data_IF_471402947815
#
_entry.id   IF_471402947815
#
_cell.length_a   1.000
_cell.length_b   1.000
_cell.length_c   1.000
_cell.angle_alpha   90.00
_cell.angle_beta   90.00
_cell.angle_gamma   90.00
#
_symmetry.space_group_name_H-M   'P 1'
#
loop_
_entity.id
_entity.type
_entity.pdbx_description
1 polymer ?
#
# COMPACT_ATOMS: atom_id res chain seq x y z
N UNK A 1 -11.48 25.56 17.59
CA UNK A 1 -12.97 25.39 17.08
C UNK A 1 -12.94 23.30 16.71
N UNK A 2 -13.58 22.55 17.31
CA UNK A 2 -13.70 21.62 17.01
C UNK A 2 -14.99 20.49 15.80
N UNK A 3 -14.78 19.84 14.93
CA UNK A 3 -15.36 19.53 14.32
C UNK A 3 -16.12 18.15 14.46
N UNK A 4 -17.29 18.01 15.32
CA UNK A 4 -17.87 16.90 14.96
C UNK A 4 -19.04 16.24 13.89
N UNK A 5 -18.82 15.02 14.13
CA UNK A 5 -19.88 14.75 12.80
C UNK A 5 -21.25 15.57 12.99
N UNK A 6 -21.67 16.26 14.21
CA UNK A 6 -23.22 16.33 13.51
C UNK A 6 -22.56 18.34 13.86
N UNK A 7 -21.85 18.77 14.56
CA UNK A 7 -21.38 20.45 14.38
C UNK A 7 -20.64 20.68 15.26
N UNK A 8 -19.81 21.92 14.73
CA UNK A 8 -18.75 23.00 15.54
C UNK A 8 -18.89 23.21 16.62
N UNK A 9 -18.00 22.61 17.51
CA UNK A 9 -17.60 23.14 18.84
C UNK A 9 -16.45 24.48 19.15
N UNK A 10 -16.84 24.90 20.23
CA UNK A 10 -15.65 25.72 20.76
C UNK A 10 -15.44 25.14 21.63
N UNK A 11 -14.11 24.31 21.32
CA UNK A 11 -13.11 23.75 22.66
C UNK A 11 -11.46 24.27 22.92
N UNK A 12 -11.10 24.04 24.26
CA UNK A 12 -9.96 24.02 24.92
C UNK A 12 -9.41 22.81 24.16
N UNK A 13 -8.37 23.27 23.68
CA UNK A 13 -7.03 22.54 23.30
C UNK A 13 -6.08 22.30 24.47
N UNK A 14 -6.15 21.05 25.30
CA UNK A 14 -5.31 20.85 26.45
C UNK A 14 -3.98 19.59 25.83
N UNK A 15 -2.93 19.73 26.22
CA UNK A 15 -2.05 18.68 26.43
C UNK A 15 -2.20 18.15 27.51
N UNK A 16 -2.28 16.86 28.00
CA UNK A 16 -2.64 16.06 28.82
C UNK A 16 -1.37 15.04 28.56
N UNK A 17 -0.60 14.81 29.53
CA UNK A 17 0.43 13.91 29.80
C UNK A 17 -0.51 13.11 31.22
N UNK A 18 -0.60 11.38 30.00
CA UNK A 18 -1.44 10.77 31.22
C UNK A 18 -0.20 9.14 31.21
N UNK A 19 0.26 9.23 32.43
CA UNK A 19 1.10 7.82 32.43
C UNK A 19 2.70 8.42 31.61
N UNK A 20 2.53 7.54 30.62
CA UNK A 20 3.76 7.82 29.71
C UNK A 20 2.89 8.42 28.29
N UNK A 21 1.65 8.61 28.28
CA UNK A 21 0.99 9.18 27.15
C UNK A 21 0.74 10.62 27.04
N UNK A 22 1.11 11.05 26.21
CA UNK A 22 0.75 12.80 25.45
C UNK A 22 0.04 12.64 24.75
N UNK A 23 -1.45 13.35 25.24
CA UNK A 23 -2.59 13.54 24.25
C UNK A 23 -3.12 15.01 24.26
N UNK A 24 -3.71 15.35 22.92
CA UNK A 24 -4.31 16.56 23.15
C UNK A 24 -5.62 16.22 23.32
N UNK A 25 -6.11 17.01 24.24
CA UNK A 25 -7.22 16.96 24.84
C UNK A 25 -8.29 17.48 23.81
N UNK A 26 -9.49 17.58 23.64
CA UNK A 26 -10.40 19.01 22.85
C UNK A 26 -11.23 18.52 23.75
N UNK A 27 -11.63 20.14 24.56
CA UNK A 27 -12.67 20.03 25.88
C UNK A 27 -13.78 21.01 25.53
N UNK A 28 -14.91 20.48 25.31
CA UNK A 28 -15.97 21.29 25.42
C UNK A 28 -15.80 22.87 26.10
N UNK A 29 -15.96 23.79 25.79
CA UNK A 29 -16.15 25.16 26.81
C UNK A 29 -17.46 25.19 27.02
N UNK A 30 -18.46 24.28 26.76
CA UNK A 30 -19.68 24.48 27.59
C UNK A 30 -20.10 23.45 28.61
N UNK A 31 -19.75 22.25 28.68
CA UNK A 31 -19.80 21.47 29.60
C UNK A 31 -18.85 20.91 30.12
N UNK A 32 -17.38 21.02 29.73
CA UNK A 32 -15.90 20.57 30.27
C UNK A 32 -16.02 18.99 29.69
N UNK A 33 -16.67 18.68 29.43
CA UNK A 33 -16.43 17.22 28.61
C UNK A 33 -15.38 17.15 27.49
N UNK A 34 -14.74 15.80 27.54
CA UNK A 34 -13.80 15.73 26.40
C UNK A 34 -14.91 14.95 25.36
N UNK A 35 -14.33 15.65 23.97
CA UNK A 35 -15.20 15.59 22.64
C UNK A 35 -14.33 15.26 22.06
N UNK A 36 -12.98 14.92 21.94
CA UNK A 36 -12.23 14.03 20.95
C UNK A 36 -10.60 14.41 21.81
N UNK A 37 -9.73 13.22 21.05
CA UNK A 37 -8.56 13.18 21.52
C UNK A 37 -7.67 12.84 20.57
N UNK A 38 -6.59 13.21 20.54
CA UNK A 38 -5.84 12.98 18.97
C UNK A 38 -3.96 13.16 20.14
N UNK A 39 -3.53 11.35 20.03
CA UNK A 39 -2.17 11.32 19.63
C UNK A 39 -1.31 12.42 19.12
N UNK A 40 0.13 12.85 20.09
CA UNK A 40 0.43 13.94 19.27
C UNK A 40 1.75 12.84 19.20
N UNK A 41 1.66 11.90 18.47
CA UNK A 41 2.58 11.13 17.22
C UNK A 41 3.76 11.88 16.03
N UNK A 42 5.21 11.60 15.87
CA UNK A 42 5.31 12.32 14.80
C UNK A 42 6.45 11.28 14.60
N UNK A 43 6.83 11.52 13.43
CA UNK A 43 7.62 10.54 12.27
C UNK A 43 8.55 10.68 11.78
N UNK A 44 9.82 10.43 11.69
CA UNK A 44 10.86 11.24 10.47
C UNK A 44 11.13 9.90 9.50
N UNK A 45 10.76 10.34 8.49
CA UNK A 45 10.24 8.83 7.40
C UNK A 45 10.31 9.43 5.80
N UNK A 46 10.49 8.52 5.36
CA UNK A 46 10.55 8.90 3.55
C UNK A 46 8.79 8.84 3.76
N UNK A 47 8.01 10.58 3.19
CA UNK A 47 6.98 10.53 2.82
C UNK A 47 6.23 9.54 1.52
N UNK A 48 5.07 9.48 1.77
CA UNK A 48 4.39 8.77 0.59
C UNK A 48 4.64 10.10 -0.76
N UNK A 49 5.19 9.36 -2.22
CA UNK A 49 5.15 10.18 -3.38
C UNK A 49 7.08 10.55 -3.29
N UNK A 50 7.59 9.94 -1.95
CA UNK A 50 9.07 10.10 -2.27
C UNK A 50 9.54 8.76 -1.86
N UNK A 51 9.78 8.30 -3.11
CA UNK A 51 10.28 6.65 -3.34
C UNK A 51 11.06 6.00 -2.60
N UNK A 52 12.45 7.04 -2.06
CA UNK A 52 13.56 6.53 -1.36
C UNK A 52 14.49 7.49 -1.02
N UNK A 53 15.58 7.57 -0.19
CA UNK A 53 15.76 8.46 0.54
C UNK A 53 17.10 9.26 -0.48
N UNK A 54 17.36 8.45 -1.44
CA UNK A 54 17.68 9.05 -2.91
C UNK A 54 16.67 9.97 -3.33
N UNK A 55 15.77 9.97 -3.66
CA UNK A 55 14.84 11.08 -4.58
C UNK A 55 14.18 11.89 -3.19
N UNK A 56 14.00 11.44 -2.27
CA UNK A 56 13.26 12.67 -0.79
C UNK A 56 13.99 12.30 0.00
N UNK A 57 14.97 13.16 0.83
CA UNK A 57 15.13 13.10 2.39
C UNK A 57 13.85 12.82 3.22
N UNK A 58 14.42 12.52 4.29
CA UNK A 58 13.36 12.30 5.27
C UNK A 58 12.77 13.38 5.73
N UNK A 59 11.68 12.84 5.95
CA UNK A 59 10.74 14.39 6.48
C UNK A 59 10.20 14.12 7.97
N UNK A 60 10.15 14.99 8.82
CA UNK A 60 9.12 15.03 9.75
C UNK A 60 7.45 15.26 9.63
N UNK A 61 6.69 14.07 10.34
CA UNK A 61 5.25 14.09 9.51
C UNK A 61 4.70 14.01 11.03
N UNK A 62 3.93 14.87 11.45
CA UNK A 62 3.22 14.88 12.58
C UNK A 62 1.74 14.32 12.36
N UNK A 63 1.30 13.67 13.69
CA UNK A 63 -0.41 13.31 13.28
C UNK A 63 -0.75 13.37 12.51
N UNK A 64 -0.01 11.75 11.72
CA UNK A 64 -0.83 11.47 10.54
C UNK A 64 -1.83 10.48 10.27
N UNK A 65 -2.56 10.60 11.30
CA UNK A 65 -3.62 9.09 11.75
C UNK A 65 -4.73 9.35 11.13
N UNK A 66 -5.72 8.85 10.06
CA UNK A 66 -6.85 8.90 10.02
C UNK A 66 -7.82 8.69 10.85
N UNK A 67 -8.81 9.30 11.35
CA UNK A 67 -10.00 8.52 12.66
C UNK A 67 -10.95 7.94 12.42
N UNK A 68 -11.38 8.24 10.86
CA UNK A 68 -12.35 7.35 10.20
C UNK A 68 -11.87 5.73 9.74
N UNK A 69 -10.16 5.73 9.66
CA UNK A 69 -9.86 4.61 9.10
C UNK A 69 -9.40 3.87 10.24
N UNK A 70 -8.58 4.39 11.29
CA UNK A 70 -7.59 3.96 12.69
C UNK A 70 -8.38 5.00 13.83
N UNK A 71 -9.49 4.20 14.40
CA UNK A 71 -10.00 5.37 15.69
C UNK A 71 -9.65 5.00 16.71
N UNK A 72 -9.06 4.07 16.87
CA UNK A 72 -7.65 4.07 18.18
C UNK A 72 -7.09 4.70 17.84
N UNK A 73 -6.55 5.46 17.07
CA UNK A 73 -5.04 5.46 16.13
C UNK A 73 -3.99 4.30 16.00
N UNK A 74 -2.85 4.81 15.95
CA UNK A 74 -1.82 3.66 15.16
C UNK A 74 -1.05 2.97 16.14
N UNK A 75 -1.56 3.67 17.87
CA UNK A 75 -0.57 2.71 19.19
C UNK A 75 -1.74 2.06 19.68
N UNK A 76 -2.76 2.12 19.88
CA UNK A 76 -3.64 1.79 20.67
C UNK A 76 -4.38 0.37 19.92
N UNK A 77 -4.02 -0.82 20.95
CA UNK A 77 -4.27 -2.35 20.13
C UNK A 77 -5.69 -2.63 20.73
N UNK A 78 -6.42 -2.02 21.15
CA UNK A 78 -8.05 -2.03 21.40
C UNK A 78 -8.10 -3.23 22.63
N UNK A 79 -7.00 -3.60 23.55
CA UNK A 79 -7.12 -4.93 24.02
C UNK A 79 -6.81 -3.81 25.70
N UNK A 80 -7.82 -2.65 25.28
CA UNK A 80 -7.79 -2.20 27.06
C UNK A 80 -6.61 -1.50 27.46
N UNK A 81 -5.33 -1.94 27.24
CA UNK A 81 -3.89 -1.17 27.99
C UNK A 81 -4.12 -0.01 27.72
N UNK A 82 -4.69 0.92 26.26
CA UNK A 82 -4.77 2.18 25.51
C UNK A 82 -3.45 2.17 25.30
N UNK A 83 -2.88 3.51 24.31
CA UNK A 83 -1.45 3.73 23.29
C UNK A 83 -0.39 3.65 24.37
N UNK A 84 0.83 2.70 23.56
CA UNK A 84 1.89 2.58 23.89
C UNK A 84 2.63 3.21 23.21
N UNK A 85 3.65 3.75 23.52
CA UNK A 85 4.49 4.42 22.40
C UNK A 85 5.65 3.29 22.28
N UNK A 86 5.56 2.54 21.16
CA UNK A 86 5.97 1.63 20.79
C UNK A 86 5.75 1.31 19.52
N UNK A 87 6.67 1.22 18.67
CA UNK A 87 5.88 0.29 17.03
C UNK A 87 5.30 -0.86 17.10
N UNK A 88 4.06 -0.57 17.78
CA UNK A 88 3.21 -1.86 17.49
C UNK A 88 1.65 -1.01 18.15
N UNK A 89 0.82 -1.50 17.35
CA UNK A 89 -0.57 -1.09 17.43
C UNK A 89 -2.25 -1.75 17.11
N UNK A 90 -3.10 -1.08 16.12
CA UNK A 90 -3.85 -1.98 15.74
C UNK A 90 -3.67 -2.71 14.60
N UNK A 91 -3.16 -1.66 13.55
CA UNK A 91 -2.71 -2.51 12.02
C UNK A 91 -1.75 -3.17 11.88
N UNK A 92 -0.47 -2.53 12.90
CA UNK A 92 1.07 -3.25 13.01
C UNK A 92 1.82 -3.19 13.97
N UNK A 93 2.78 -4.57 13.92
CA UNK A 93 3.65 -4.73 14.95
C UNK A 93 4.97 -5.06 14.06
N UNK A 94 5.88 -3.48 14.62
CA UNK A 94 7.49 -3.54 13.30
C UNK A 94 8.51 -3.90 14.96
N UNK A 95 9.38 -4.68 13.80
CA UNK A 95 10.28 -5.46 14.77
C UNK A 95 11.85 -5.05 13.96
N UNK A 96 12.73 -5.13 14.89
CA UNK A 96 14.17 -5.68 14.64
C UNK A 96 14.11 -7.46 14.33
N UNK A 97 14.56 -7.92 13.56
CA UNK A 97 14.45 -9.37 13.56
C UNK A 97 15.62 -9.96 12.91
N UNK A 98 17.15 -8.91 12.86
CA UNK A 98 18.08 -9.41 12.40
C UNK A 98 18.71 -10.93 13.30
N UNK A 99 17.76 -11.33 14.77
CA UNK A 99 18.55 -11.78 15.36
C UNK A 99 17.59 -13.28 15.14
N UNK A 100 16.31 -13.08 14.18
CA UNK A 100 15.59 -14.38 13.77
C UNK A 100 14.76 -14.99 14.92
N UNK A 101 14.25 -13.84 15.79
CA UNK A 101 13.21 -14.08 17.29
C UNK A 101 12.26 -13.94 16.82
N UNK A 102 11.28 -15.28 17.11
CA UNK A 102 9.90 -15.22 16.47
C UNK A 102 8.98 -14.59 17.33
N UNK A 103 8.84 -14.07 18.39
CA UNK A 103 8.46 -13.40 19.29
C UNK A 103 8.09 -11.90 18.79
N UNK A 104 6.68 -11.65 18.82
CA UNK A 104 6.70 -10.48 18.12
C UNK A 104 6.99 -9.30 19.22
N UNK A 105 7.22 -9.40 20.60
CA UNK A 105 6.96 -8.59 21.10
C UNK A 105 8.88 -8.29 21.53
N UNK A 106 9.26 -8.79 20.77
CA UNK A 106 11.01 -8.99 20.92
C UNK A 106 11.63 -7.82 20.10
N UNK A 107 12.78 -6.87 20.03
CA UNK A 107 12.35 -6.00 19.04
C UNK A 107 11.78 -4.86 18.69
N UNK A 108 10.55 -4.77 19.59
CA UNK A 108 9.68 -3.59 19.31
C UNK A 108 10.42 -2.25 19.85
N UNK A 109 10.61 -0.94 18.85
CA UNK A 109 11.34 0.02 19.36
C UNK A 109 10.05 0.89 19.76
N UNK A 110 10.70 1.50 21.23
CA UNK A 110 9.97 2.22 22.30
C UNK A 110 10.69 3.41 22.05
N UNK A 111 9.50 4.62 21.20
CA UNK A 111 9.97 6.05 21.29
C UNK A 111 9.14 6.99 22.56
N UNK A 112 10.16 7.16 23.16
CA UNK A 112 9.38 8.45 24.30
C UNK A 112 8.37 9.56 23.54
N UNK A 113 7.09 9.69 24.66
CA UNK A 113 6.56 10.83 23.95
C UNK A 113 5.88 10.63 22.41
N UNK A 114 5.60 9.33 22.08
CA UNK A 114 5.61 8.88 20.32
C UNK A 114 6.14 9.87 19.75
N UNK A 115 7.78 10.27 19.68
CA UNK A 115 8.69 10.89 19.09
C UNK A 115 9.39 9.79 18.04
N UNK A 116 8.61 9.05 17.23
CA UNK A 116 9.50 8.27 16.14
C UNK A 116 10.60 9.12 15.29
N UNK A 117 11.38 10.15 15.66
CA UNK A 117 12.15 10.97 15.34
C UNK A 117 13.92 10.44 15.16
N UNK A 118 13.42 9.47 14.30
CA UNK A 118 15.16 9.43 14.41
C UNK A 118 16.06 9.20 12.80
N UNK A 119 16.82 9.93 12.54
CA UNK A 119 17.50 10.29 11.17
C UNK A 119 18.87 9.22 11.16
N UNK A 120 18.93 9.34 10.03
CA UNK A 120 20.40 8.35 9.62
C UNK A 120 20.93 9.21 8.24
N UNK A 121 22.32 8.79 7.75
CA UNK A 121 23.21 8.85 6.80
C UNK A 121 22.81 7.41 6.20
N UNK A 122 22.03 7.74 4.82
CA UNK A 122 21.68 6.35 4.23
C UNK A 122 22.77 6.06 3.09
N UNK A 123 23.83 7.45 3.05
CA UNK A 123 24.44 7.19 1.80
C UNK A 123 26.14 6.63 2.98
N UNK A 124 26.18 6.94 3.77
CA UNK A 124 27.51 6.40 4.95
C UNK A 124 27.59 5.44 5.64
N UNK A 125 26.41 5.30 6.40
CA UNK A 125 25.99 3.75 7.13
C UNK A 125 25.48 2.73 6.80
N UNK A 126 26.04 1.89 7.55
CA UNK A 126 25.49 0.47 7.06
C UNK A 126 24.16 0.40 7.58
N UNK A 127 22.87 -0.04 6.90
CA UNK A 127 21.55 -0.33 7.89
C UNK A 127 21.49 -0.99 9.39
N UNK A 128 22.69 -1.71 10.18
CA UNK A 128 22.74 -1.91 11.10
C UNK A 128 22.88 -0.58 11.73
N UNK A 129 23.42 0.83 11.80
CA UNK A 129 23.51 1.32 12.17
C UNK A 129 22.30 2.59 12.42
N UNK A 130 20.99 2.25 11.57
CA UNK A 130 20.12 3.21 11.62
C UNK A 130 18.70 2.25 12.07
N UNK A 131 18.86 1.01 12.57
CA UNK A 131 17.58 0.51 12.41
C UNK A 131 16.75 1.17 13.42
N UNK A 132 16.41 2.03 14.40
CA UNK A 132 15.31 2.77 14.39
C UNK A 132 14.97 3.35 13.50
N UNK A 133 15.62 4.36 12.61
CA UNK A 133 15.02 4.70 11.36
C UNK A 133 14.08 3.82 10.37
N UNK A 134 14.93 3.04 10.05
CA UNK A 134 13.87 1.64 9.33
C UNK A 134 12.17 1.19 9.97
N UNK A 135 13.11 1.10 11.58
CA UNK A 135 11.24 0.28 11.85
C UNK A 135 10.13 1.49 11.99
N UNK A 136 11.18 2.75 12.13
CA UNK A 136 9.60 4.09 11.80
C UNK A 136 9.14 4.32 10.62
N UNK A 137 10.03 4.06 9.30
CA UNK A 137 9.60 4.11 8.08
C UNK A 137 8.61 3.27 7.62
N UNK A 138 9.23 1.97 8.04
CA UNK A 138 8.24 0.53 8.02
C UNK A 138 6.92 0.73 8.73
N UNK A 139 6.70 1.32 10.36
CA UNK A 139 5.78 1.58 10.90
C UNK A 139 4.65 2.50 10.68
N UNK A 140 5.53 3.74 10.27
CA UNK A 140 4.44 4.24 9.80
C UNK A 140 3.79 4.06 7.98
N UNK A 141 4.71 3.75 7.08
CA UNK A 141 4.12 2.96 6.23
C UNK A 141 3.17 2.05 6.26
N UNK A 142 3.25 1.02 6.70
CA UNK A 142 2.08 0.12 6.97
C UNK A 142 0.76 0.85 7.47
N UNK A 143 0.93 1.41 8.90
CA UNK A 143 -0.63 2.06 9.12
C UNK A 143 -1.07 3.01 8.31
N UNK A 144 -0.03 3.65 7.59
CA UNK A 144 -0.52 4.85 6.49
C UNK A 144 -1.21 4.54 5.14
N UNK A 145 -0.54 3.06 4.97
CA UNK A 145 -1.36 2.14 3.95
C UNK A 145 -2.57 1.74 4.19
N UNK A 146 -2.52 1.45 5.57
CA UNK A 146 -3.99 0.85 6.37
C UNK A 146 -4.91 1.55 5.89
N UNK A 147 -4.32 2.95 6.16
CA UNK A 147 -5.73 4.03 6.74
C UNK A 147 -5.76 4.84 4.91
N UNK A 148 -4.93 4.65 4.10
CA UNK A 148 -5.38 4.79 2.66
C UNK A 148 -6.10 3.58 2.11
N UNK A 149 -6.01 2.29 2.04
CA UNK A 149 -6.94 1.51 1.48
C UNK A 149 -8.43 1.38 2.15
N UNK A 150 -8.44 1.36 3.31
CA UNK A 150 -9.60 1.34 4.08
C UNK A 150 -10.57 2.81 3.62
N UNK A 151 -9.98 3.62 3.28
CA UNK A 151 -10.86 4.60 1.85
C UNK A 151 -11.36 4.01 0.89
N UNK A 152 -10.50 3.07 0.52
CA UNK A 152 -10.59 2.96 -1.37
C UNK A 152 -11.70 1.39 -1.29
N UNK A 153 -11.53 0.78 0.55
CA UNK A 153 -12.51 -0.24 0.50
C UNK A 153 -12.00 -1.65 0.88
N UNK A 154 -10.75 -1.39 1.35
CA UNK A 154 -10.22 -2.66 2.27
C UNK A 154 -10.23 -2.54 3.23
N UNK A 155 -11.64 -3.35 4.24
CA UNK A 155 -12.24 -2.59 5.45
C UNK A 155 -11.88 -3.74 5.83
N UNK A 156 -12.53 -3.83 7.56
CA UNK A 156 -12.98 -5.21 7.86
C UNK A 156 -13.48 -6.07 7.78
N UNK A 157 -14.69 -5.98 6.83
CA UNK A 157 -15.24 -7.22 6.22
C UNK A 157 -14.77 -7.72 5.12
N UNK A 158 -13.33 -6.91 4.48
CA UNK A 158 -12.68 -7.25 3.54
C UNK A 158 -11.32 -8.10 3.78
N UNK A 159 -11.23 -8.74 4.98
CA UNK A 159 -10.06 -8.84 5.72
C UNK A 159 -9.02 -7.90 6.12
N UNK A 160 -9.33 -6.47 6.25
CA UNK A 160 -8.03 -5.54 6.72
C UNK A 160 -7.27 -6.22 7.75
N UNK A 161 -6.04 -6.00 8.06
CA UNK A 161 -5.06 -6.38 8.94
C UNK A 161 -5.01 -5.37 10.29
N UNK A 162 -6.29 -6.25 11.09
CA UNK A 162 -6.22 -5.59 12.72
C UNK A 162 -6.01 -6.44 13.88
N UNK A 163 -5.41 -5.94 15.27
CA UNK A 163 -5.59 -7.11 16.32
C UNK A 163 -6.36 -6.83 16.76
N UNK A 164 -8.30 -5.72 16.72
CA UNK A 164 -8.58 -4.91 17.13
C UNK A 164 -9.88 -4.76 16.22
N UNK A 165 -11.27 -5.34 15.59
CA UNK A 165 -11.80 -4.96 14.97
C UNK A 165 -13.10 -4.03 15.66
N UNK A 166 -13.28 -2.45 14.72
CA UNK A 166 -14.06 -1.35 15.87
C UNK A 166 -15.43 -1.66 15.50
N UNK A 167 -15.66 -2.17 14.34
CA UNK A 167 -16.89 -2.65 13.63
C UNK A 167 -17.62 -3.61 13.80
N UNK A 168 -17.01 -4.55 15.10
CA UNK A 168 -17.29 -6.27 15.05
C UNK A 168 -17.85 -6.60 13.38
N UNK A 169 -17.26 -6.27 12.65
CA UNK A 169 -17.11 -7.14 10.86
C UNK A 169 -15.44 -7.80 11.02
N UNK A 170 -15.51 -8.97 10.22
CA UNK A 170 -14.39 -9.66 10.17
C UNK A 170 -14.03 -10.43 10.65
N UNK A 171 -12.58 -11.20 10.96
CA UNK A 171 -11.72 -11.45 11.88
C UNK A 171 -10.69 -10.44 12.49
N UNK A 172 -10.60 -10.57 13.85
CA UNK A 172 -9.39 -9.98 14.92
C UNK A 172 -8.20 -11.09 15.03
N UNK A 173 -7.28 -10.19 15.77
CA UNK A 173 -6.12 -10.52 15.90
C UNK A 173 -4.96 -10.69 14.96
N UNK A 174 -5.02 -10.17 13.88
CA UNK A 174 -4.15 -10.10 12.30
C UNK A 174 -3.25 -9.15 12.01
N UNK A 175 -3.08 -8.39 12.98
CA UNK A 175 -2.42 -7.21 12.51
C UNK A 175 -0.94 -7.42 11.77
N UNK A 176 -0.32 -6.81 11.21
CA UNK A 176 0.61 -6.80 10.18
C UNK A 176 1.77 -7.22 10.80
N UNK A 177 2.39 -8.10 11.15
CA UNK A 177 4.19 -8.37 11.84
C UNK A 177 4.83 -8.06 10.59
N UNK A 178 5.64 -7.08 11.08
CA UNK A 178 6.75 -6.58 9.57
C UNK A 178 7.98 -6.71 10.63
N UNK A 179 8.71 -7.31 10.15
CA UNK A 179 10.05 -7.79 10.28
C UNK A 179 10.97 -6.85 9.43
N UNK A 180 11.70 -5.93 10.01
CA UNK A 180 12.78 -4.93 9.67
C UNK A 180 14.24 -5.99 9.91
N UNK A 181 15.19 -5.49 8.34
CA UNK A 181 16.45 -6.03 8.24
C UNK A 181 16.62 -8.02 8.78
N UNK A 182 15.57 -8.59 8.26
CA UNK A 182 15.43 -9.93 8.92
C UNK A 182 16.30 -10.79 8.38
N UNK A 183 16.52 -11.55 9.24
CA UNK A 183 18.28 -11.98 9.14
C UNK A 183 18.19 -13.33 8.47
N UNK A 184 16.81 -13.54 8.02
CA UNK A 184 17.07 -14.81 7.19
C UNK A 184 16.75 -14.70 5.97
N UNK A 185 17.00 -13.37 5.08
CA UNK A 185 17.43 -13.54 3.78
C UNK A 185 18.12 -12.40 3.69
N UNK A 186 18.61 -12.19 2.24
CA UNK A 186 18.87 -10.66 1.63
C UNK A 186 18.77 -10.38 0.16
N UNK A 187 18.99 -9.31 -0.24
CA UNK A 187 18.22 -9.12 -2.00
C UNK A 187 16.83 -9.08 -2.00
N UNK A 188 16.11 -9.33 -1.32
CA UNK A 188 14.62 -9.48 -1.33
C UNK A 188 13.58 -8.88 -0.22
N UNK A 189 12.22 -9.21 -0.85
CA UNK A 189 11.46 -8.73 0.30
C UNK A 189 10.20 -9.99 -0.06
N UNK A 190 9.28 -9.80 1.08
CA UNK A 190 8.26 -11.06 1.17
C UNK A 190 7.02 -10.64 2.02
N UNK A 191 6.11 -10.83 2.01
CA UNK A 191 4.98 -11.10 2.30
C UNK A 191 4.28 -12.37 2.17
N UNK A 192 3.57 -12.91 3.65
CA UNK A 192 2.86 -13.95 3.40
C UNK A 192 2.14 -14.06 3.99
N UNK A 193 0.41 -13.73 3.33
CA UNK A 193 -0.46 -14.11 3.98
C UNK A 193 -2.02 -14.68 4.02
N UNK A 194 -2.07 -15.44 5.28
CA UNK A 194 -2.96 -16.37 5.60
C UNK A 194 -4.15 -15.52 5.83
N UNK A 195 -5.56 -17.02 5.96
CA UNK A 195 -6.17 -16.07 5.74
C UNK A 195 -6.94 -14.85 6.79
N UNK A 196 -7.95 -14.73 6.71
CA UNK A 196 -8.29 -13.58 7.48
C UNK A 196 -8.44 -14.20 9.06
N UNK A 197 -7.89 -13.41 10.28
CA UNK A 197 -7.57 -13.41 11.93
C UNK A 197 -6.64 -14.52 12.33
N UNK A 198 -5.18 -14.33 10.85
CA UNK A 198 -4.11 -14.75 11.26
C UNK A 198 -3.59 -13.49 10.50
N UNK A 199 -2.02 -13.08 11.46
CA UNK A 199 -1.67 -12.28 10.95
C UNK A 199 -0.39 -12.24 9.84
N UNK A 200 -0.59 -10.98 8.88
CA UNK A 200 0.15 -11.17 7.99
C UNK A 200 1.37 -11.03 8.24
N UNK A 201 2.54 -11.76 7.53
CA UNK A 201 4.07 -12.02 8.08
C UNK A 201 4.80 -10.85 6.79
N UNK A 202 5.20 -9.67 7.15
CA UNK A 202 6.29 -9.02 6.17
C UNK A 202 7.99 -9.27 6.42
N UNK A 203 8.85 -9.59 5.82
CA UNK A 203 10.21 -9.70 5.46
C UNK A 203 10.79 -8.51 4.85
N UNK A 204 11.45 -7.34 5.50
CA UNK A 204 12.08 -6.56 4.78
C UNK A 204 13.97 -7.16 5.00
N UNK A 205 14.49 -7.47 3.82
CA UNK A 205 16.18 -7.39 4.15
C UNK A 205 16.75 -6.61 2.97
N UNK A 206 17.98 -6.42 4.32
CA UNK A 206 19.47 -5.91 3.38
C UNK A 206 19.88 -6.16 2.55
N UNK A 207 19.94 -5.61 1.46
CA UNK A 207 20.51 -5.39 0.15
C UNK A 207 21.86 -5.00 -0.31
N UNK A 208 22.69 -5.84 -0.72
CA UNK A 208 24.19 -5.93 -0.43
C UNK A 208 24.40 -5.73 -1.73
N UNK A 209 23.68 -5.19 -2.94
CA UNK A 209 23.80 -4.27 -4.18
C UNK A 209 25.17 -3.30 -4.57
N UNK A 210 25.71 -2.59 -3.15
CA UNK A 210 26.06 -1.52 -3.31
C UNK A 210 26.91 -1.41 -1.75
N UNK A 211 28.36 -0.96 -1.30
CA UNK A 211 28.80 -0.42 -0.67
C UNK A 211 28.56 1.18 0.29
N UNK A 212 28.46 0.85 1.43
CA UNK A 212 27.57 0.25 2.35
C UNK A 212 26.34 -0.23 1.79
N UNK A 213 25.77 -1.34 2.39
CA UNK A 213 24.43 -2.17 1.92
C UNK A 213 23.19 -1.10 2.12
N UNK A 214 22.54 -1.74 1.14
CA UNK A 214 21.21 -0.53 1.14
C UNK A 214 19.98 -1.70 2.13
N UNK A 215 19.01 -0.96 2.56
CA UNK A 215 18.39 -1.39 3.60
C UNK A 215 16.81 -1.29 2.64
N UNK A 216 16.23 -2.40 2.42
CA UNK A 216 14.96 -2.73 1.95
C UNK A 216 13.66 -1.98 2.48
N UNK A 217 14.06 -1.64 3.35
CA UNK A 217 12.79 -1.16 4.85
C UNK A 217 12.92 0.82 4.19
N UNK A 218 14.18 1.43 3.57
CA UNK A 218 13.74 2.20 2.96
C UNK A 218 13.56 2.65 1.57
N UNK A 219 12.72 1.19 1.05
CA UNK A 219 13.10 1.53 -0.44
C UNK A 219 10.61 1.59 -0.43
N UNK A 220 10.06 2.25 0.17
CA UNK A 220 8.95 2.65 0.23
C UNK A 220 8.24 2.26 -1.32
N UNK A 221 8.34 1.73 -2.04
CA UNK A 221 8.07 0.88 -3.55
C UNK A 221 8.27 -0.30 -3.21
N UNK A 222 8.88 -0.98 -2.84
CA UNK A 222 9.41 -2.14 -1.80
C UNK A 222 8.12 -2.66 -1.18
N UNK A 223 8.31 -1.99 0.08
CA UNK A 223 7.46 -1.99 1.21
C UNK A 223 6.07 -1.77 0.84
N UNK A 224 5.20 -0.83 0.01
CA UNK A 224 4.10 -0.63 -0.73
C UNK A 224 4.02 -2.34 -1.15
N UNK A 225 5.04 -2.39 -2.13
CA UNK A 225 4.36 -3.81 -3.03
C UNK A 225 4.28 -5.04 -2.27
N UNK A 226 5.14 -5.12 -1.19
CA UNK A 226 4.97 -6.10 -0.03
C UNK A 226 3.97 -6.06 0.58
N UNK A 227 3.09 -4.69 0.99
CA UNK A 227 1.60 -4.88 1.49
C UNK A 227 0.72 -5.29 0.72
N UNK A 228 0.76 -4.82 -0.73
CA UNK A 228 -0.55 -5.30 -1.95
C UNK A 228 -0.36 -6.64 -2.05
N UNK A 229 0.63 -7.43 -1.32
CA UNK A 229 0.03 -9.42 -1.43
C UNK A 229 -0.26 -9.60 -0.56
N UNK A 230 -0.78 -8.71 0.83
CA UNK A 230 -1.70 -8.95 1.86
C UNK A 230 -3.23 -8.68 1.55
N UNK A 231 -3.24 -6.97 0.88
CA UNK A 231 -4.42 -6.67 0.31
C UNK A 231 -5.03 -8.02 -0.83
N UNK A 232 -4.09 -8.14 -1.90
CA UNK A 232 -4.76 -8.71 -3.34
C UNK A 232 -5.56 -9.87 -3.28
N UNK A 233 -4.09 -10.50 -1.85
CA UNK A 233 -4.82 -12.14 -1.60
C UNK A 233 -5.95 -12.24 -0.96
N UNK A 234 -6.36 -11.37 0.50
CA UNK A 234 -7.40 -11.12 1.21
C UNK A 234 -8.65 -10.65 0.43
N UNK A 235 -8.26 -9.44 -0.96
CA UNK A 235 -9.84 -9.79 -1.74
C UNK A 235 -10.09 -10.26 -3.02
N UNK A 236 -8.81 -11.70 -3.11
CA UNK A 236 -9.55 -12.05 -4.32
C UNK A 236 -10.05 -13.63 -3.75
N UNK A 237 -11.32 -13.47 -3.91
CA UNK A 237 -11.81 -14.95 -3.59
C UNK A 237 -12.40 -14.90 -2.08
N UNK A 238 -12.26 -13.52 -1.78
CA UNK A 238 -12.27 -13.23 -0.11
C UNK A 238 -11.35 -13.46 0.93
N UNK A 239 -11.87 -13.44 2.41
CA UNK A 239 -10.59 -12.82 3.19
C UNK A 239 -10.09 -14.49 3.50
N UNK A 240 -11.52 -15.21 3.47
CA UNK A 240 -11.21 -16.56 4.05
C UNK A 240 -10.33 -17.49 3.42
N UNK A 241 -10.05 -17.09 2.35
CA UNK A 241 -9.29 -17.91 1.25
C UNK A 241 -7.96 -17.48 0.65
N UNK A 242 -6.41 -17.89 1.52
CA UNK A 242 -5.80 -17.06 0.57
C UNK A 242 -4.70 -17.91 -0.03
N UNK A 243 -5.82 -19.03 -0.95
CA UNK A 243 -5.32 -19.73 -2.43
C UNK A 243 -5.26 -19.15 -3.73
N UNK A 244 -6.25 -17.86 -3.52
CA UNK A 244 -7.07 -17.84 -4.76
C UNK A 244 -5.95 -17.01 -5.90
N UNK A 245 -4.39 -16.84 -5.76
CA UNK A 245 -3.55 -16.20 -6.48
C UNK A 245 -2.58 -17.54 -6.40
N UNK A 246 -2.53 -18.70 -6.91
CA UNK A 246 -1.89 -19.26 -6.92
C UNK A 246 -1.29 -20.17 -7.79
N UNK A 247 -2.49 -20.32 -9.22
CA UNK A 247 -1.88 -20.47 -9.99
C UNK A 247 -1.51 -19.44 -11.12
N UNK A 248 0.01 -20.35 -11.63
CA UNK A 248 0.72 -19.75 -12.81
C UNK A 248 0.71 -17.84 -13.13
N UNK A 249 -0.84 -17.80 -13.80
CA UNK A 249 -0.99 -16.42 -13.98
C UNK A 249 -1.34 -15.50 -13.08
N UNK A 250 -2.55 -16.14 -12.24
CA UNK A 250 -2.70 -15.70 -11.15
C UNK A 250 -1.83 -14.69 -9.90
N UNK A 251 -1.17 -15.75 -9.65
CA UNK A 251 0.35 -15.68 -8.94
C UNK A 251 0.99 -14.82 -9.83
N UNK A 252 1.12 -14.81 -10.88
CA UNK A 252 2.03 -13.15 -11.55
C UNK A 252 1.17 -12.35 -11.29
N UNK A 253 -0.47 -12.20 -11.77
CA UNK A 253 -1.24 -11.03 -11.29
C UNK A 253 -1.23 -10.70 -9.92
N UNK A 254 -1.01 -11.31 -9.04
CA UNK A 254 -0.50 -11.06 -7.43
C UNK A 254 0.77 -10.31 -7.71
N UNK A 255 1.83 -10.34 -8.48
CA UNK A 255 3.38 -9.74 -8.46
C UNK A 255 2.84 -8.09 -9.24
N UNK A 256 1.87 -8.78 -9.69
CA UNK A 256 1.24 -6.73 -11.01
C UNK A 256 0.45 -6.19 -10.61
N UNK A 257 -0.55 -6.81 -9.42
CA UNK A 257 -1.22 -5.88 -8.25
C UNK A 257 -0.63 -4.85 -7.49
N UNK A 258 0.77 -5.86 -7.09
CA UNK A 258 1.39 -5.11 -6.22
C UNK A 258 2.44 -3.90 -6.64
N UNK A 259 2.94 -4.34 -7.88
CA UNK A 259 3.88 -3.86 -8.65
C UNK A 259 2.96 -2.23 -9.19
N UNK A 260 1.54 -2.57 -9.32
CA UNK A 260 0.62 -1.47 -9.78
C UNK A 260 0.47 -0.62 -8.75
N UNK A 261 -0.03 -0.53 -7.50
CA UNK A 261 -0.40 0.11 -6.31
C UNK A 261 0.80 0.74 -5.77
N UNK A 262 2.29 0.03 -5.88
CA UNK A 262 3.38 0.94 -5.49
C UNK A 262 3.25 2.32 -6.85
N UNK A 263 2.95 1.79 -7.78
CA UNK A 263 3.21 3.22 -8.78
C UNK A 263 2.35 4.18 -8.70
N UNK A 264 0.60 3.53 -8.23
CA UNK A 264 -0.33 4.48 -8.48
C UNK A 264 -0.19 5.48 -6.95
N UNK A 265 0.22 4.58 -5.84
CA UNK A 265 0.29 5.43 -4.40
C UNK A 265 1.69 6.14 -4.00
N UNK A 266 2.71 5.87 -4.74
CA UNK A 266 4.07 7.11 -5.03
C UNK A 266 3.81 8.05 -5.86
N UNK A 267 2.67 7.88 -7.02
CA UNK A 267 2.42 9.01 -8.00
C UNK A 267 2.12 10.54 -7.63
N UNK A 268 2.99 11.48 -8.33
CA UNK A 268 3.29 12.59 -7.62
C UNK A 268 2.41 13.50 -9.22
N UNK A 269 1.87 14.72 -8.76
CA UNK A 269 1.20 15.81 -9.62
C UNK A 269 2.24 16.08 -10.79
N UNK A 270 3.56 16.17 -10.51
CA UNK A 270 4.48 16.34 -11.63
C UNK A 270 4.73 14.97 -12.63
N UNK A 271 3.71 14.03 -12.01
CA UNK A 271 4.38 12.88 -12.84
C UNK A 271 3.50 12.76 -14.66
N UNK A 272 3.65 12.04 -15.13
CA UNK A 272 3.44 12.53 -16.81
C UNK A 272 3.09 10.85 -17.34
N UNK A 273 2.67 10.70 -18.02
CA UNK A 273 2.00 9.15 -18.83
C UNK A 273 3.41 8.48 -18.99
N UNK A 274 4.58 9.44 -19.32
CA UNK A 274 6.03 8.78 -19.72
C UNK A 274 7.07 8.89 -18.63
N UNK A 275 6.64 9.44 -17.15
CA UNK A 275 7.50 8.58 -16.50
C UNK A 275 7.64 7.43 -16.67
N UNK A 276 9.34 7.50 -16.19
CA UNK A 276 10.00 6.30 -15.85
C UNK A 276 10.02 5.58 -14.74
N UNK A 277 9.06 5.07 -13.95
CA UNK A 277 9.55 4.49 -12.55
C UNK A 277 9.76 3.27 -12.31
N UNK A 278 11.02 3.24 -11.57
CA UNK A 278 11.21 1.49 -11.45
C UNK A 278 10.97 1.41 -10.35
N UNK A 279 10.80 -0.49 -10.08
CA UNK A 279 10.18 -0.85 -8.31
C UNK A 279 11.69 -1.60 -8.32
N UNK A 280 11.94 -0.90 -6.38
CA UNK A 280 13.06 -1.54 -6.18
C UNK A 280 14.75 -0.69 -6.88
N UNK A 281 14.30 0.35 -7.01
CA UNK A 281 15.48 1.44 -7.66
C UNK A 281 16.62 1.34 -6.81
N UNK A 282 15.93 2.09 -5.27
CA UNK A 282 17.30 2.12 -4.32
C UNK A 282 17.49 0.91 -4.13
N UNK A 283 16.78 0.10 -3.81
CA UNK A 283 17.53 -1.79 -3.14
C UNK A 283 18.04 -2.17 -3.61
N UNK A 284 17.91 -2.06 -5.28
CA UNK A 284 19.00 -2.96 -6.27
C UNK A 284 20.13 -1.62 -6.73
N UNK A 285 20.11 -0.42 -6.21
CA UNK A 285 21.26 0.80 -6.74
C UNK A 285 20.30 0.69 -8.50
N UNK A 286 19.46 -0.01 -8.85
CA UNK A 286 19.30 0.14 -10.51
C UNK A 286 18.44 0.89 -10.57
N UNK A 287 18.49 2.47 -10.46
CA UNK A 287 17.90 3.81 -10.21
C UNK A 287 17.11 3.33 -12.09
N UNK A 288 17.65 2.56 -13.21
CA UNK A 288 16.49 2.43 -13.60
C UNK A 288 15.42 1.80 -14.20
N UNK A 289 15.63 0.33 -14.08
CA UNK A 289 14.34 -0.81 -14.13
C UNK A 289 14.39 -1.39 -12.48
N UNK A 290 15.29 -1.02 -11.69
CA UNK A 290 15.04 -1.30 -10.20
C UNK A 290 14.96 -3.14 -10.60
N UNK A 291 14.43 -3.78 -9.64
CA UNK A 291 14.19 -5.39 -10.25
C UNK A 291 13.37 -5.62 -11.30
N UNK A 292 12.96 -4.93 -12.00
CA UNK A 292 11.92 -5.77 -13.07
C UNK A 292 12.81 -5.25 -14.42
N UNK A 293 12.50 -6.15 -15.57
CA UNK A 293 13.41 -6.34 -17.17
C UNK A 293 13.14 -4.37 -17.67
N UNK A 294 12.24 -3.52 -17.21
CA UNK A 294 12.25 -2.11 -17.81
C UNK A 294 11.09 -1.64 -16.44
N UNK A 295 11.76 -0.27 -16.51
CA UNK A 295 10.82 0.91 -15.78
C UNK A 295 9.38 1.07 -16.30
N UNK A 296 8.28 1.61 -15.64
CA UNK A 296 7.31 1.07 -15.74
C UNK A 296 6.90 2.94 -16.60
N UNK A 297 6.81 2.68 -17.43
CA UNK A 297 5.94 3.76 -18.73
C UNK A 297 4.60 3.85 -19.38
N UNK A 298 4.25 4.31 -19.67
CA UNK A 298 3.37 4.21 -20.81
C UNK A 298 3.91 4.09 -22.18
N UNK A 299 5.41 4.89 -22.43
CA UNK A 299 6.15 4.85 -23.86
C UNK A 299 6.41 3.43 -24.28
N UNK A 300 5.40 2.74 -24.97
CA UNK A 300 5.99 1.65 -25.27
C UNK A 300 7.32 1.46 -26.10
N UNK A 301 8.44 2.41 -26.58
CA UNK A 301 9.25 2.24 -27.05
C UNK A 301 10.66 1.38 -25.76
N UNK A 302 9.73 1.96 -24.75
CA UNK A 302 10.79 2.10 -23.37
C UNK A 302 10.76 0.49 -22.96
N UNK A 303 8.60 0.34 -22.01
CA UNK A 303 8.24 -0.90 -21.74
C UNK A 303 7.54 -1.43 -22.92
N UNK A 304 7.91 -2.54 -23.58
CA UNK A 304 7.61 -3.01 -24.82
C UNK A 304 6.40 -4.35 -24.02
N UNK A 305 6.15 -4.37 -23.15
CA UNK A 305 5.63 -5.54 -22.34
C UNK A 305 4.07 -5.52 -22.54
N UNK A 306 3.66 -6.41 -23.09
CA UNK A 306 1.87 -6.91 -23.41
C UNK A 306 1.44 -8.14 -23.06
N UNK A 307 -0.14 -8.19 -23.01
CA UNK A 307 -0.28 -9.53 -22.57
C UNK A 307 0.23 -11.00 -23.32
N UNK A 308 0.64 -11.17 -24.55
CA UNK A 308 1.34 -11.95 -25.28
C UNK A 308 2.87 -12.46 -24.17
N UNK A 309 3.37 -11.13 -23.65
CA UNK A 309 4.61 -11.70 -22.87
C UNK A 309 4.69 -12.74 -21.64
N UNK A 310 3.35 -12.61 -21.14
CA UNK A 310 2.95 -13.21 -20.18
C UNK A 310 3.01 -14.74 -20.21
N UNK A 311 2.48 -15.28 -21.45
CA UNK A 311 2.88 -16.30 -21.65
C UNK A 311 4.16 -16.95 -22.03
N UNK A 312 4.92 -16.11 -21.87
CA UNK A 312 6.59 -16.90 -22.86
C UNK A 312 7.18 -16.44 -21.63
N UNK A 313 7.14 -16.54 -20.26
CA UNK A 313 7.53 -17.24 -19.07
C UNK A 313 7.18 -17.76 -17.80
N UNK A 314 8.40 -18.39 -17.21
CA UNK A 314 7.07 -19.02 -16.03
C UNK A 314 7.56 -18.29 -14.71
N UNK A 315 8.15 -17.13 -14.90
CA UNK A 315 8.52 -15.96 -13.91
C UNK A 315 7.03 -15.33 -13.32
N UNK A 316 6.86 -15.50 -12.05
CA UNK A 316 5.58 -14.59 -11.52
C UNK A 316 5.52 -13.18 -11.95
N UNK A 317 7.26 -12.77 -11.29
CA UNK A 317 7.57 -11.21 -11.32
C UNK A 317 7.10 -10.98 -12.82
N UNK A 318 7.59 -11.41 -13.91
CA UNK A 318 7.58 -11.36 -15.77
C UNK A 318 6.24 -11.45 -16.08
N UNK A 319 5.39 -12.02 -15.73
CA UNK A 319 4.26 -11.98 -15.64
C UNK A 319 3.27 -11.42 -15.18
N UNK A 320 3.72 -10.37 -13.79
CA UNK A 320 3.23 -9.60 -12.71
C UNK A 320 3.39 -8.16 -13.99
N UNK A 321 4.56 -7.81 -14.08
CA UNK A 321 5.13 -6.98 -15.61
C UNK A 321 3.91 -6.20 -16.30
N UNK A 322 3.82 -7.65 -17.25
CA UNK A 322 2.67 -7.36 -18.50
C UNK A 322 0.72 -6.83 -17.43
N UNK A 323 0.47 -7.54 -16.28
CA UNK A 323 -0.43 -7.39 -15.62
C UNK A 323 -0.22 -5.85 -15.32
N UNK A 324 0.76 -5.13 -14.45
CA UNK A 324 0.94 -4.21 -13.79
C UNK A 324 0.91 -2.75 -15.20
N UNK A 325 1.57 -3.00 -16.24
CA UNK A 325 2.00 -1.96 -17.44
C UNK A 325 0.14 -1.54 -18.25
N UNK A 326 -0.42 -2.90 -17.67
CA UNK A 326 -1.74 -2.82 -18.20
C UNK A 326 -3.00 -1.92 -17.57
N UNK A 327 -2.46 -2.07 -16.08
CA UNK A 327 -2.83 -1.15 -15.49
C UNK A 327 -2.65 0.08 -15.68
N UNK A 328 -1.22 0.42 -15.33
CA UNK A 328 -1.11 1.57 -15.30
C UNK A 328 -1.03 2.44 -16.77
N UNK A 329 -1.67 1.71 -18.32
CA UNK A 329 -2.04 2.31 -19.19
C UNK A 329 -3.24 2.67 -18.44
N UNK A 330 -4.25 1.89 -18.22
CA UNK A 330 -5.55 2.71 -17.72
C UNK A 330 -5.57 3.80 -16.62
N UNK A 331 -4.67 3.50 -15.72
CA UNK A 331 -4.36 4.48 -14.93
C UNK A 331 -4.77 5.83 -15.52
N UNK A 332 -3.70 5.65 -16.33
CA UNK A 332 -3.02 7.53 -17.11
C UNK A 332 -4.30 7.99 -17.92
N UNK A 333 -4.89 7.10 -18.19
CA UNK A 333 -6.57 7.46 -19.13
C UNK A 333 -7.18 8.18 -18.65
N UNK A 334 -7.82 7.17 -17.19
CA UNK A 334 -8.58 7.56 -16.08
C UNK A 334 -7.79 9.34 -15.68
N UNK A 335 -6.40 9.38 -15.13
CA UNK A 335 -6.04 10.71 -15.27
C UNK A 335 -6.13 11.71 -15.98
N UNK A 336 -5.70 11.30 -16.97
CA UNK A 336 -5.73 12.54 -18.32
C UNK A 336 -7.62 13.00 -18.27
N UNK A 337 -8.29 11.86 -17.77
CA UNK A 337 -9.80 12.59 -18.07
C UNK A 337 -10.61 13.17 -17.17
N UNK A 338 -10.01 12.98 -16.07
CA UNK A 338 -10.70 13.49 -14.88
C UNK A 338 -9.22 14.33 -13.53
N UNK A 339 -8.58 14.28 -13.95
CA UNK A 339 -7.30 15.14 -13.38
C UNK A 339 -6.73 14.00 -12.03
N UNK A 340 -5.75 14.61 -11.53
CA UNK A 340 -4.86 14.03 -10.36
C UNK A 340 -5.54 14.69 -8.78
N UNK A 341 -5.43 13.73 -7.59
CA UNK A 341 -5.81 13.94 -6.62
C UNK A 341 -4.54 13.79 -5.68
N UNK A 342 -3.53 15.02 -5.14
CA UNK A 342 -2.35 14.57 -4.92
C UNK A 342 -2.80 14.23 -3.41
N UNK A 343 -4.08 14.32 -2.30
CA UNK A 343 -4.28 13.98 -1.41
C UNK A 343 -4.98 12.63 -1.35
N UNK A 344 -4.36 11.35 -1.12
CA UNK A 344 -5.17 9.69 -1.24
C UNK A 344 -5.76 9.68 -0.66
N UNK A 345 -5.79 10.01 0.93
CA UNK A 345 -6.95 10.58 1.94
C UNK A 345 -8.11 11.14 1.64
N UNK A 346 -8.12 11.89 0.38
CA UNK A 346 -9.88 12.12 -0.52
C UNK A 346 -10.25 11.46 -1.51
N UNK A 347 -10.46 9.75 -0.88
CA UNK A 347 -10.70 8.80 -1.88
C UNK A 347 -12.47 9.33 -2.64
N UNK A 348 -13.02 10.42 -2.26
CA UNK A 348 -14.09 10.65 -2.93
C UNK A 348 -14.00 11.99 -3.78
N UNK A 349 -12.81 12.58 -3.86
CA UNK A 349 -12.50 13.31 -4.86
C UNK A 349 -12.84 13.24 -6.38
N UNK A 350 -13.29 12.57 -6.92
CA UNK A 350 -13.47 11.63 -8.37
C UNK A 350 -12.49 12.50 -9.33
N UNK A 351 -11.19 12.38 -8.72
CA UNK A 351 -10.42 12.88 -9.78
C UNK A 351 -9.88 11.21 -10.16
N UNK A 352 -8.96 10.74 -11.44
CA UNK A 352 -8.79 9.92 -12.17
C UNK A 352 -7.98 9.12 -11.42
N UNK A 353 -6.71 9.26 -10.91
CA UNK A 353 -6.23 8.13 -9.72
C UNK A 353 -6.73 7.70 -8.96
N UNK A 354 -7.70 8.48 -7.61
CA UNK A 354 -8.70 8.06 -6.78
C UNK A 354 -9.66 7.23 -7.17
N UNK A 355 -10.63 7.36 -8.42
CA UNK A 355 -11.48 6.27 -9.23
C UNK A 355 -11.12 5.28 -9.19
N UNK A 356 -10.02 5.17 -10.28
CA UNK A 356 -9.03 3.95 -10.69
C UNK A 356 -8.60 3.04 -9.72
N UNK A 357 -7.96 3.50 -8.35
CA UNK A 357 -7.50 3.53 -7.58
C UNK A 357 -9.32 2.47 -6.54
N UNK A 358 -10.26 3.05 -6.51
CA UNK A 358 -11.74 2.32 -6.45
C UNK A 358 -11.71 1.18 -7.03
N UNK A 359 -11.63 1.56 -8.80
CA UNK A 359 -12.17 0.19 -9.33
C UNK A 359 -10.90 -0.76 -9.14
N UNK A 360 -10.03 -0.93 -9.06
CA UNK A 360 -9.13 -1.71 -9.03
C UNK A 360 -9.17 -2.59 -7.56
N UNK A 361 -9.23 -1.89 -6.50
CA UNK A 361 -9.80 -2.64 -4.87
C UNK A 361 -11.12 -3.31 -5.34
N UNK A 362 -12.21 -2.50 -5.72
CA UNK A 362 -13.32 -3.61 -5.97
C UNK A 362 -13.21 -4.47 -7.19
N UNK A 363 -12.49 -4.33 -8.32
CA UNK A 363 -11.91 -5.04 -8.98
C UNK A 363 -11.62 -6.96 -8.74
N UNK A 364 -10.66 -6.66 -7.78
CA UNK A 364 -10.08 -7.54 -6.56
C UNK A 364 -11.19 -8.52 -6.04
N UNK A 365 -12.42 -7.25 -5.30
CA UNK A 365 -13.53 -8.57 -4.51
C UNK A 365 -14.80 -9.22 -5.37
N UNK A 366 -14.35 -8.30 -6.84
CA UNK A 366 -15.26 -9.07 -7.95
C UNK A 366 -14.89 -10.66 -8.84
N UNK A 367 -13.44 -10.23 -8.59
CA UNK A 367 -12.80 -11.50 -9.49
C UNK A 367 -13.11 -12.91 -8.73
N UNK A 368 -13.34 -14.05 -9.17
CA UNK A 368 -12.85 -15.33 -8.60
C UNK A 368 -11.75 -15.58 -8.21
N UNK A 369 -12.03 -16.91 -7.33
CA UNK A 369 -11.15 -17.58 -7.22
C UNK A 369 -9.80 -17.99 -8.59
N UNK A 370 -8.21 -17.50 -8.39
CA UNK A 370 -7.50 -17.59 -9.51
C UNK A 370 -8.02 -17.01 -10.62
N UNK A 371 -7.94 -16.22 -10.90
CA UNK A 371 -8.48 -15.31 -12.36
C UNK A 371 -7.34 -15.62 -12.80
N UNK A 372 -7.75 -15.16 -14.47
CA UNK A 372 -6.62 -14.50 -15.48
C UNK A 372 -7.44 -13.18 -15.20
N UNK A 373 -5.74 -12.80 -16.33
CA UNK A 373 -5.86 -11.49 -16.72
C UNK A 373 -7.22 -11.06 -17.25
N UNK A 374 -7.79 -11.61 -18.03
CA UNK A 374 -9.16 -11.37 -18.94
C UNK A 374 -10.19 -10.95 -18.16
N UNK A 375 -9.69 -12.24 -17.12
CA UNK A 375 -11.36 -12.07 -16.02
C UNK A 375 -11.04 -10.66 -15.45
N UNK A 376 -9.99 -10.49 -14.69
CA UNK A 376 -9.75 -9.16 -13.62
C UNK A 376 -10.04 -8.23 -14.20
N UNK A 377 -10.12 -7.79 -15.43
CA UNK A 377 -9.77 -6.88 -16.50
C UNK A 377 -11.44 -6.59 -16.55
N UNK A 378 -12.18 -7.69 -16.75
CA UNK A 378 -13.56 -7.62 -16.91
C UNK A 378 -13.98 -7.73 -15.84
N UNK A 379 -13.56 -8.08 -14.07
CA UNK A 379 -14.44 -7.55 -12.86
C UNK A 379 -13.90 -6.16 -13.04
N UNK A 380 -12.50 -5.56 -13.38
CA UNK A 380 -12.62 -3.70 -13.27
C UNK A 380 -13.88 -2.84 -14.24
N UNK A 381 -14.02 -3.81 -15.21
CA UNK A 381 -15.04 -3.26 -16.03
C UNK A 381 -16.74 -3.29 -15.33
N UNK A 382 -16.66 -4.25 -14.70
CA UNK A 382 -18.10 -4.58 -13.92
C UNK A 382 -17.98 -3.74 -12.27
N UNK A 383 -16.58 -3.33 -11.97
CA UNK A 383 -16.69 -2.24 -10.83
C UNK A 383 -16.78 -1.30 -11.34
N UNK A 384 -16.89 -1.08 -12.40
CA UNK A 384 -16.84 1.18 -13.21
C UNK A 384 -18.73 0.91 -13.52
N UNK A 385 -19.11 -0.42 -13.46
CA UNK A 385 -20.60 -0.44 -14.20
C UNK A 385 -21.16 -0.39 -12.78
N UNK A 386 -20.88 -1.11 -11.25
CA UNK A 386 -21.32 -0.57 -10.47
C UNK A 386 -21.07 0.42 -9.56
N UNK A 387 -20.31 0.94 -9.53
CA UNK A 387 -19.73 2.68 -8.85
C UNK A 387 -20.07 3.45 -9.75
N UNK A 388 -19.50 3.23 -10.74
CA UNK A 388 -19.98 4.91 -11.54
C UNK A 388 -21.06 4.68 -13.34
N UNK A 389 -21.68 3.78 -12.67
CA UNK A 389 -22.44 3.32 -14.13
C UNK A 389 -22.03 3.29 -15.15
N UNK A 390 -20.74 2.69 -14.92
CA UNK A 390 -19.95 2.32 -16.47
C UNK A 390 -19.34 3.54 -16.99
N UNK A 391 -19.10 4.92 -16.49
CA UNK A 391 -18.95 6.10 -16.97
C UNK A 391 -17.58 6.40 -17.21
N UNK A 392 -16.22 5.28 -17.23
CA UNK A 392 -15.13 4.98 -17.46
C UNK A 392 -15.01 3.97 -18.18
N UNK A 393 -15.62 3.27 -18.45
CA UNK A 393 -15.84 1.97 -19.82
C UNK A 393 -14.45 2.22 -20.41
N UNK A 394 -14.74 3.07 -21.72
CA UNK A 394 -13.67 3.23 -22.53
C UNK A 394 -12.11 4.05 -22.34
N UNK A 395 -12.11 4.74 -21.23
CA UNK A 395 -10.58 4.74 -20.91
C UNK A 395 -10.35 3.36 -20.50
N UNK A 396 -10.67 2.89 -19.55
CA UNK A 396 -10.48 1.17 -18.94
C UNK A 396 -10.17 0.04 -20.31
N UNK A 397 -11.15 0.27 -20.89
CA UNK A 397 -11.27 -0.60 -22.50
C UNK A 397 -9.79 -0.02 -23.37
N UNK A 398 -9.46 1.25 -23.40
CA UNK A 398 -8.09 1.73 -24.57
C UNK A 398 -7.04 1.67 -23.71
N UNK A 399 -6.82 1.60 -22.03
CA UNK A 399 -5.70 1.24 -21.63
C UNK A 399 -5.32 -0.32 -21.60
N UNK A 400 -6.02 -1.10 -21.72
CA UNK A 400 -5.95 -2.73 -21.43
C UNK A 400 -5.63 -2.68 -23.12
N UNK A 401 -6.56 -2.46 -24.07
CA UNK A 401 -5.93 -2.90 -25.46
C UNK A 401 -4.99 -2.91 -25.78
N UNK A 402 -4.43 -0.94 -25.18
CA UNK A 402 -3.02 -0.54 -25.36
C UNK A 402 -2.02 -2.04 -25.41
N UNK A 403 -1.82 -2.80 -24.36
CA UNK A 403 -1.12 -3.64 -24.17
C UNK A 403 -1.98 -4.61 -24.40
N UNK A 404 -3.04 -5.33 -25.52
CA UNK A 404 -2.56 -6.56 -26.14
C UNK A 404 -3.90 -7.75 -25.51
N UNK A 405 -5.07 -6.52 -24.06
CA UNK A 405 -5.93 -6.99 -23.70
C UNK A 405 -7.16 -6.36 -23.79
N UNK A 406 -7.45 -6.43 -25.28
CA UNK A 406 -8.18 -5.54 -26.18
C UNK A 406 -9.60 -6.55 -25.52
N UNK A 407 -10.79 -6.06 -26.56
CA UNK A 407 -12.13 -6.47 -26.26
C UNK A 407 -12.67 -7.60 -26.56
N UNK A 408 -11.67 -8.33 -27.65
CA UNK A 408 -11.69 -9.62 -27.82
C UNK A 408 -10.37 -10.79 -27.28
N UNK A 409 -9.69 -10.35 -26.88
CA UNK A 409 -8.77 -10.96 -25.86
C UNK A 409 -9.20 -12.15 -25.13
N UNK A 410 -8.65 -13.64 -24.75
CA UNK A 410 -9.19 -14.52 -24.80
C UNK A 410 -8.31 -15.08 -23.79
N UNK A 411 -8.58 -15.65 -22.56
CA UNK A 411 -8.19 -16.17 -21.01
C UNK A 411 -7.26 -17.62 -21.54
N UNK A 412 -6.30 -17.04 -20.66
CA UNK A 412 -5.19 -18.24 -20.93
C UNK A 412 -4.55 -18.91 -22.40
N UNK A 413 -4.50 -17.97 -23.38
CA UNK A 413 -4.34 -17.85 -24.89
C UNK A 413 -3.19 -16.72 -25.23
N UNK A 414 -3.10 -15.59 -24.69
CA UNK A 414 -1.54 -14.69 -24.01
C UNK A 414 -1.84 -14.41 -25.71
N UNK A 415 -2.29 -14.23 -26.52
CA UNK A 415 -2.07 -13.38 -27.53
C UNK A 415 -2.62 -12.39 -27.77
N UNK A 416 -1.94 -11.00 -28.26
CA UNK A 416 -2.37 -9.73 -28.01
C UNK A 416 -3.40 -9.56 -28.86
N UNK A 417 -4.42 -8.84 -28.30
CA UNK A 417 -5.59 -8.48 -29.04
C UNK A 417 -6.01 -6.57 -28.91
N UNK A 418 -5.28 -5.83 -29.49
CA UNK A 418 -5.67 -4.50 -29.67
C UNK A 418 -7.00 -3.57 -30.15
N UNK A 419 -8.12 -4.89 -30.72
CA UNK A 419 -9.45 -4.00 -30.20
C UNK A 419 -9.83 -3.21 -29.17
N UNK A 420 -10.51 -2.41 -29.57
CA UNK A 420 -11.01 -1.59 -28.53
C UNK A 420 -12.70 -1.32 -29.02
N UNK A 421 -13.97 -1.67 -27.99
CA UNK A 421 -14.89 -1.57 -28.24
C UNK A 421 -15.63 -0.38 -29.13
N UNK A 422 -16.29 -1.14 -30.32
CA UNK A 422 -16.92 0.17 -31.17
C UNK A 422 -17.47 1.52 -30.27
N UNK A 423 -18.06 1.26 -29.21
CA UNK A 423 -18.75 2.22 -28.33
C UNK A 423 -17.71 3.13 -28.35
N UNK A 424 -16.39 2.87 -27.73
CA UNK A 424 -15.61 3.79 -27.51
C UNK A 424 -14.44 4.23 -28.77
N UNK A 425 -14.64 3.60 -29.68
CA UNK A 425 -13.99 4.33 -30.99
C UNK A 425 -14.33 6.08 -31.45
#
# INVERSE_FOLDING_TARGET
>A
LYKTKDSIKCVWEVNLEIGISWVVAYIDKTNGQIIGSQDCSSYFVIPLGGIDPDTVPQMLISNPIDKDSSPLGWHDDGLGQGPVSQSKGNNAVVKDNRALNDDPNVGILTAPDFKFEFTADFATQDPSQYISSSITNIFFLVNFYHDIMFKYGFDEVSGNFQTSNIGDNGKSNDAVVAMVQDGSGKNNANFATPPDGASGIMRMFTWTSKTPNLDGSMDNSVIIHELTHGLSTRLTGGPDDSSCLQLQESSGMGEGWSDFLSLALEAVVSDTPETELPIGGYSTGNRKNGVRSAPYTTNVNVNRRTYADAGRTNSVHSIGESWAIALWEAYWLMVQKLGFEPNLMNSESGKGNTVFLKLVVQGMKLQPCNPTMVIARNAIILADQQLFGGANFCEIQKGFAKRGLGANAQSGVFVNDFTVDPKCQ
#
